data_IF_078220348486
#
_entry.id   IF_078220348486
#
_cell.length_a   1.000
_cell.length_b   1.000
_cell.length_c   1.000
_cell.angle_alpha   90.00
_cell.angle_beta   90.00
_cell.angle_gamma   90.00
#
_symmetry.space_group_name_H-M   'P 1'
#
loop_
_entity.id
_entity.type
_entity.pdbx_description
1 polymer ?
#
# COMPACT_ATOMS: atom_id res chain seq x y z
N UNK A 1 3.69 20.76 1.35
CA UNK A 1 2.52 21.51 0.72
C UNK A 1 2.60 22.81 1.47
N UNK A 2 2.60 22.91 3.04
CA UNK A 2 2.73 24.75 3.30
C UNK A 2 4.42 25.31 3.19
N UNK A 3 4.91 24.62 2.94
CA UNK A 3 6.77 25.23 3.27
C UNK A 3 6.60 25.25 1.78
N UNK A 4 6.33 25.48 0.44
CA UNK A 4 6.40 25.45 -1.11
C UNK A 4 6.78 24.53 -1.67
N UNK A 5 7.78 23.61 -0.45
CA UNK A 5 8.65 22.43 -0.86
C UNK A 5 8.36 21.26 -1.58
N UNK A 6 6.97 21.16 -1.56
CA UNK A 6 6.19 19.87 -2.17
C UNK A 6 4.89 20.34 -2.69
N UNK A 7 4.63 20.00 -4.16
CA UNK A 7 3.41 19.69 -4.71
C UNK A 7 2.34 19.22 -3.87
N UNK A 8 1.52 20.14 -4.64
CA UNK A 8 0.00 18.75 -4.10
C UNK A 8 -0.56 17.62 -5.07
N UNK A 9 -1.34 17.02 -4.80
CA UNK A 9 -1.75 15.84 -5.50
C UNK A 9 -3.13 15.93 -6.85
N UNK A 10 -3.15 15.53 -7.08
CA UNK A 10 -3.84 15.18 -8.23
C UNK A 10 -4.21 13.43 -8.26
N UNK A 11 -5.91 12.94 -7.69
CA UNK A 11 -6.08 11.97 -7.17
C UNK A 11 -7.38 11.44 -8.42
N UNK A 12 -6.95 10.30 -8.81
CA UNK A 12 -8.01 9.91 -9.52
C UNK A 12 -8.43 8.46 -9.08
N UNK A 13 -9.78 8.52 -9.04
CA UNK A 13 -10.20 7.11 -8.30
C UNK A 13 -10.79 6.26 -9.37
N UNK A 14 -10.84 5.03 -9.85
CA UNK A 14 -11.15 4.53 -10.76
C UNK A 14 -11.75 3.31 -9.90
N UNK A 15 -13.31 3.04 -11.00
CA UNK A 15 -13.75 1.66 -10.28
C UNK A 15 -13.64 0.46 -11.21
N UNK A 16 -13.34 -0.83 -10.90
CA UNK A 16 -12.87 -1.45 -11.45
C UNK A 16 -13.22 -2.94 -11.94
N UNK A 17 -14.79 -2.58 -11.29
CA UNK A 17 -15.88 -3.62 -11.50
C UNK A 17 -17.24 -3.19 -11.17
N UNK A 18 -18.22 -4.02 -11.79
CA UNK A 18 -19.60 -3.42 -11.35
C UNK A 18 -19.93 -5.02 -10.65
N UNK A 19 -21.42 -5.00 -9.73
CA UNK A 19 -21.91 -6.10 -9.16
C UNK A 19 -22.83 -6.37 -8.32
N UNK A 20 -23.73 -6.76 -7.98
CA UNK A 20 -24.92 -6.68 -6.36
C UNK A 20 -24.03 -6.39 -5.19
N UNK A 21 -22.97 -7.18 -5.34
CA UNK A 21 -21.90 -6.46 -4.01
C UNK A 21 -20.51 -5.65 -4.59
N UNK A 22 -20.65 -4.58 -3.79
CA UNK A 22 -19.21 -3.74 -3.70
C UNK A 22 -18.37 -4.65 -2.71
N UNK A 23 -17.10 -4.91 -3.04
CA UNK A 23 -16.35 -5.84 -2.38
C UNK A 23 -15.32 -4.26 -1.94
N UNK A 24 -15.98 -3.05 -1.66
CA UNK A 24 -15.34 -2.15 -1.54
C UNK A 24 -15.81 -1.64 -0.10
N UNK A 25 -17.09 -1.92 -0.27
CA UNK A 25 -17.85 -1.90 1.14
C UNK A 25 -17.05 -2.89 2.38
N UNK A 26 -16.51 -2.33 3.83
CA UNK A 26 -16.21 -2.83 4.59
C UNK A 26 -17.27 -3.57 5.22
N UNK A 27 -18.58 -3.64 5.01
CA UNK A 27 -19.58 -4.59 5.50
C UNK A 27 -19.47 -6.26 4.99
N UNK A 28 -18.61 -6.52 6.04
CA UNK A 28 -18.26 -8.33 5.79
C UNK A 28 -19.84 -9.13 5.64
N UNK A 29 -19.61 -8.83 3.85
CA UNK A 29 -20.42 -9.87 3.66
C UNK A 29 -19.20 -11.35 3.31
N UNK A 30 -19.99 -12.37 4.32
CA UNK A 30 -19.61 -13.26 4.67
C UNK A 30 -19.45 -13.95 3.25
N UNK A 31 -18.30 -14.86 2.97
CA UNK A 31 -18.13 -16.11 1.81
C UNK A 31 -17.80 -15.50 0.98
N UNK A 32 -17.27 -13.61 0.48
CA UNK A 32 -16.32 -13.57 -0.66
C UNK A 32 -15.05 -13.29 -0.26
N UNK A 33 -14.21 -13.82 -1.35
CA UNK A 33 -12.67 -13.76 -1.72
C UNK A 33 -12.50 -12.35 -2.22
N UNK A 34 -12.39 -11.05 -1.49
CA UNK A 34 -12.11 -10.07 -1.99
C UNK A 34 -10.50 -10.22 -2.96
N UNK A 35 -9.82 -11.20 -2.47
CA UNK A 35 -8.32 -11.28 -3.53
C UNK A 35 -8.91 -11.84 -4.63
N UNK A 36 -10.10 -12.88 -4.91
CA UNK A 36 -10.34 -13.23 -5.87
C UNK A 36 -10.70 -12.55 -6.98
N UNK A 37 -11.66 -11.50 -6.65
CA UNK A 37 -12.11 -10.37 -7.58
C UNK A 37 -10.85 -9.32 -7.94
N UNK A 38 -10.01 -9.12 -7.38
CA UNK A 38 -8.95 -8.26 -7.31
C UNK A 38 -7.68 -8.60 -8.30
N UNK A 39 -7.47 -10.32 -8.14
CA UNK A 39 -6.74 -10.69 -8.93
C UNK A 39 -6.84 -11.49 -10.25
N UNK A 40 -8.55 -11.04 -10.75
CA UNK A 40 -9.08 -11.47 -12.00
C UNK A 40 -8.43 -11.47 -13.12
N UNK A 41 -7.89 -12.06 -14.07
CA UNK A 41 -7.07 -11.61 -15.56
C UNK A 41 -7.81 -10.75 -16.43
N UNK A 42 -9.56 -10.60 -15.90
CA UNK A 42 -9.78 -9.31 -17.10
C UNK A 42 -9.52 -8.36 -16.21
N UNK A 43 -9.78 -8.17 -15.37
CA UNK A 43 -10.09 -6.84 -14.17
C UNK A 43 -8.12 -6.44 -14.67
N UNK A 44 -7.19 -7.01 -13.78
CA UNK A 44 -5.85 -7.01 -14.29
C UNK A 44 -5.40 -6.53 -15.80
N UNK A 45 -5.98 -7.13 -16.92
CA UNK A 45 -5.79 -6.56 -18.30
C UNK A 45 -6.67 -5.25 -18.46
N UNK A 46 -7.54 -5.02 -17.95
CA UNK A 46 -8.52 -3.57 -18.12
C UNK A 46 -7.58 -2.91 -17.78
N UNK A 47 -7.06 -2.76 -16.25
CA UNK A 47 -6.57 -1.62 -15.29
C UNK A 47 -4.90 -1.75 -16.34
N UNK A 48 -4.06 -3.23 -16.86
CA UNK A 48 -2.81 -2.17 -17.95
C UNK A 48 -3.62 -1.94 -19.20
N UNK A 49 -4.46 -1.90 -19.94
CA UNK A 49 -5.41 -1.16 -20.97
C UNK A 49 -5.07 0.14 -20.91
N UNK A 50 -5.79 0.32 -19.23
CA UNK A 50 -6.15 1.81 -18.53
C UNK A 50 -4.61 2.50 -18.79
N UNK A 51 -3.77 2.29 -17.96
CA UNK A 51 -2.39 2.40 -17.74
C UNK A 51 -1.64 3.20 -19.31
N UNK A 52 -1.17 1.96 -20.13
CA UNK A 52 -0.58 2.22 -21.14
C UNK A 52 -1.48 3.36 -21.94
N UNK A 53 -2.81 3.42 -22.32
CA UNK A 53 -3.55 4.47 -22.77
C UNK A 53 -3.28 5.68 -22.24
N UNK A 54 -3.26 6.24 -21.05
CA UNK A 54 -3.39 6.93 -20.22
C UNK A 54 -1.70 7.64 -19.81
N UNK A 55 -0.66 6.87 -20.18
CA UNK A 55 0.57 6.92 -19.82
C UNK A 55 1.38 8.13 -19.85
N UNK A 56 1.23 8.24 -21.38
CA UNK A 56 1.86 9.35 -21.78
C UNK A 56 1.48 10.90 -21.65
N UNK A 57 0.07 10.87 -21.41
CA UNK A 57 -0.83 12.04 -20.62
C UNK A 57 -0.45 12.14 -19.36
N UNK A 58 -0.48 11.53 -18.45
CA UNK A 58 0.03 11.51 -17.51
C UNK A 58 1.58 11.62 -16.55
N UNK A 59 2.47 11.54 -17.39
CA UNK A 59 3.72 11.59 -17.46
C UNK A 59 4.63 12.96 -18.27
N UNK A 60 3.49 13.58 -19.12
CA UNK A 60 3.57 14.97 -19.83
C UNK A 60 4.91 13.82 -21.02
N UNK A 61 4.08 13.09 -21.84
CA UNK A 61 4.64 12.58 -23.21
C UNK A 61 6.34 11.96 -22.17
N UNK A 62 6.09 11.16 -20.98
CA UNK A 62 7.26 10.52 -20.75
C UNK A 62 8.32 11.07 -20.70
N UNK A 63 8.27 12.84 -20.08
CA UNK A 63 9.07 13.31 -19.75
C UNK A 63 9.26 13.22 -18.52
N UNK A 64 8.21 12.68 -17.92
CA UNK A 64 8.40 12.23 -16.32
C UNK A 64 7.97 10.51 -16.30
N UNK A 65 8.14 10.11 -15.11
CA UNK A 65 7.89 8.20 -14.84
C UNK A 65 6.89 8.00 -13.84
N UNK A 66 6.68 7.03 -13.62
CA UNK A 66 5.50 5.85 -12.81
C UNK A 66 6.11 5.27 -12.19
N UNK A 67 5.06 4.82 -10.77
CA UNK A 67 5.78 3.70 -9.76
C UNK A 67 4.20 2.92 -10.41
N UNK A 68 4.24 1.75 -10.47
CA UNK A 68 2.93 0.83 -10.29
C UNK A 68 2.68 -0.05 -8.93
N UNK A 69 1.76 0.80 -7.93
CA UNK A 69 2.15 -0.43 -6.62
C UNK A 69 0.99 -1.39 -6.48
N UNK A 70 1.32 -2.64 -6.32
CA UNK A 70 0.49 -3.55 -6.40
C UNK A 70 0.46 -4.27 -5.08
N UNK A 71 -0.40 -5.39 -4.93
CA UNK A 71 -0.66 -5.87 -3.60
C UNK A 71 0.42 -6.98 -3.22
N UNK A 72 0.98 -8.20 -4.07
CA UNK A 72 1.52 -8.85 -3.61
C UNK A 72 2.78 -9.16 -4.91
N UNK A 73 3.35 -9.92 -4.66
CA UNK A 73 4.09 -10.49 -6.03
C UNK A 73 3.67 -11.03 -7.28
N UNK A 74 2.49 -12.11 -6.40
CA UNK A 74 1.44 -12.85 -7.49
C UNK A 74 0.86 -12.16 -8.44
N UNK A 75 0.43 -11.17 -7.94
CA UNK A 75 -0.07 -9.91 -8.79
C UNK A 75 0.92 -8.90 -9.79
N UNK A 76 1.93 -8.67 -8.93
CA UNK A 76 3.15 -7.91 -9.83
C UNK A 76 3.37 -8.89 -10.88
N UNK A 77 3.32 -10.26 -11.28
CA UNK A 77 4.01 -11.04 -11.95
C UNK A 77 2.61 -11.00 -12.86
N UNK A 78 1.79 -10.94 -12.75
CA UNK A 78 0.81 -11.51 -13.36
C UNK A 78 0.55 -9.88 -14.20
N UNK A 79 0.34 -8.58 -13.85
CA UNK A 79 0.61 -7.57 -14.10
C UNK A 79 2.17 -7.29 -15.30
N UNK A 80 3.25 -7.40 -14.52
CA UNK A 80 4.15 -7.33 -16.33
C UNK A 80 4.32 -8.36 -17.08
N UNK A 81 3.66 -10.06 -16.51
CA UNK A 81 3.07 -10.41 -18.47
C UNK A 81 2.03 -10.28 -18.98
N UNK A 82 1.21 -9.62 -18.63
CA UNK A 82 0.34 -8.82 -19.07
C UNK A 82 0.49 -7.68 -20.60
N UNK A 83 1.46 -6.48 -19.33
CA UNK A 83 1.99 -5.90 -20.22
C UNK A 83 3.08 -6.18 -21.32
N UNK A 84 3.72 -7.37 -20.94
CA UNK A 84 4.66 -7.82 -22.14
C UNK A 84 3.52 -8.62 -23.17
N UNK A 85 2.30 -9.19 -22.71
CA UNK A 85 1.56 -9.63 -23.93
C UNK A 85 0.41 -8.03 -24.64
N UNK A 86 0.63 -7.42 -24.00
CA UNK A 86 -0.21 -5.49 -25.24
C UNK A 86 1.01 -5.41 -25.65
N UNK A 87 2.58 -6.37 -26.18
CA UNK A 87 3.23 -5.11 -26.68
C UNK A 87 3.15 -4.10 -26.76
N UNK A 88 3.04 -3.01 -25.59
CA UNK A 88 3.65 -1.76 -25.75
C UNK A 88 4.83 -1.28 -25.87
N UNK A 89 5.09 0.03 -26.21
CA UNK A 89 6.45 0.78 -26.46
C UNK A 89 6.62 1.09 -25.27
N UNK A 90 6.06 1.05 -24.31
CA UNK A 90 6.57 1.41 -22.65
C UNK A 90 8.03 0.49 -22.29
N UNK A 91 8.82 1.40 -21.96
CA UNK A 91 9.81 0.77 -21.07
C UNK A 91 9.31 0.56 -19.35
N UNK A 92 9.15 -0.71 -19.28
CA UNK A 92 8.30 -1.63 -18.22
C UNK A 92 9.50 -2.55 -17.38
N UNK A 93 9.85 -2.16 -16.16
CA UNK A 93 10.60 -3.14 -15.39
C UNK A 93 9.14 -3.40 -14.10
N UNK A 94 10.03 -4.92 -13.12
CA UNK A 94 9.34 -4.69 -11.87
C UNK A 94 10.41 -5.24 -10.76
N UNK A 95 10.04 -4.97 -9.71
CA UNK A 95 11.22 -4.77 -8.63
C UNK A 95 10.36 -5.27 -7.54
N UNK A 96 10.47 -6.71 -6.34
CA UNK A 96 10.12 -7.07 -5.27
C UNK A 96 11.40 -7.68 -4.44
N UNK A 97 11.21 -8.22 -2.94
CA UNK A 97 11.95 -8.84 -2.05
C UNK A 97 11.38 -10.07 -2.14
N UNK A 98 12.06 -10.62 -1.93
CA UNK A 98 11.88 -12.34 -1.67
C UNK A 98 11.33 -12.38 0.18
N UNK A 99 11.78 -11.74 1.45
CA UNK A 99 11.21 -11.26 2.30
C UNK A 99 10.10 -11.16 2.78
N UNK A 100 9.33 -10.53 1.88
CA UNK A 100 8.30 -8.97 1.97
C UNK A 100 6.64 -10.75 1.55
N UNK A 101 7.50 -11.89 1.66
CA UNK A 101 6.18 -12.90 1.10
C UNK A 101 5.48 -12.89 2.42
N UNK A 102 4.40 -12.16 2.55
CA UNK A 102 3.03 -12.64 3.48
C UNK A 102 2.28 -13.78 2.39
N UNK A 103 2.08 -14.04 1.25
CA UNK A 103 1.95 -14.99 0.59
C UNK A 103 2.78 -16.76 0.33
N UNK A 104 2.49 -17.32 1.64
CA UNK A 104 3.41 -18.53 1.42
C UNK A 104 2.68 -19.73 0.50
N UNK A 105 1.82 -19.37 -0.19
CA UNK A 105 1.44 -19.89 -1.36
C UNK A 105 2.41 -19.75 -2.93
N UNK A 106 2.91 -18.68 -3.14
CA UNK A 106 3.87 -18.58 -4.05
C UNK A 106 5.33 -19.14 -3.77
N UNK A 107 5.74 -20.31 -4.26
CA UNK A 107 6.86 -21.24 -3.84
C UNK A 107 8.04 -20.30 -4.59
N UNK A 108 8.50 -19.96 -3.34
CA UNK A 108 9.78 -19.40 -3.59
C UNK A 108 11.00 -19.34 -4.72
N UNK A 109 10.48 -20.59 -5.44
CA UNK A 109 11.32 -21.02 -6.84
C UNK A 109 10.68 -20.37 -7.76
N UNK A 110 9.31 -19.92 -7.84
CA UNK A 110 8.33 -19.55 -8.78
C UNK A 110 8.54 -17.96 -8.93
N UNK A 111 9.23 -17.55 -7.42
CA UNK A 111 9.44 -16.14 -7.44
C UNK A 111 10.31 -15.55 -8.29
N UNK A 112 11.62 -16.46 -7.80
CA UNK A 112 12.86 -16.71 -8.23
C UNK A 112 13.17 -16.28 -9.90
N UNK A 113 12.76 -17.48 -10.54
CA UNK A 113 12.30 -18.03 -11.46
C UNK A 113 12.21 -16.38 -12.33
N UNK A 114 10.90 -15.64 -11.72
CA UNK A 114 9.91 -14.61 -12.37
C UNK A 114 11.06 -13.37 -12.30
N UNK A 115 11.37 -13.58 -11.01
CA UNK A 115 12.42 -12.06 -10.86
C UNK A 115 13.48 -12.24 -11.78
N UNK A 116 14.08 -13.78 -12.17
CA UNK A 116 15.06 -13.49 -13.34
C UNK A 116 14.86 -13.09 -14.87
N UNK A 117 13.64 -13.87 -15.05
CA UNK A 117 13.08 -13.20 -15.95
C UNK A 117 13.07 -11.70 -16.28
N UNK A 118 12.36 -11.15 -15.30
CA UNK A 118 12.65 -9.67 -15.40
C UNK A 118 13.53 -9.13 -15.79
N UNK A 119 14.59 -9.60 -14.52
CA UNK A 119 16.04 -8.72 -15.10
C UNK A 119 16.99 -9.16 -16.26
N UNK A 120 16.23 -10.50 -16.94
CA UNK A 120 16.87 -11.01 -18.19
C UNK A 120 16.11 -9.81 -19.39
N UNK A 121 14.73 -9.48 -19.10
CA UNK A 121 14.42 -8.42 -20.10
C UNK A 121 14.71 -7.46 -19.71
N UNK A 122 15.16 -7.23 -18.33
CA UNK A 122 15.78 -5.34 -17.82
C UNK A 122 17.50 -5.38 -18.61
N UNK A 123 17.67 -6.72 -18.91
CA UNK A 123 19.29 -6.74 -19.28
C UNK A 123 19.00 -6.58 -20.87
N UNK A 124 18.25 -7.24 -21.78
CA UNK A 124 18.32 -6.87 -22.92
C UNK A 124 17.58 -5.33 -23.12
N UNK A 125 16.72 -4.89 -22.40
CA UNK A 125 16.61 -3.39 -22.93
C UNK A 125 17.66 -2.31 -22.61
N UNK A 126 18.44 -2.44 -21.42
CA UNK A 126 19.49 -1.35 -20.92
C UNK A 126 21.23 -1.92 -21.67
N UNK A 127 21.34 -3.44 -22.31
CA UNK A 127 22.21 -3.88 -22.71
C UNK A 127 23.50 -3.88 -21.32
N UNK A 128 23.04 -4.72 -20.43
CA UNK A 128 23.18 -5.12 -18.83
C UNK A 128 23.72 -6.79 -18.47
N UNK A 129 23.99 -6.74 -17.91
CA UNK A 129 24.18 -8.44 -17.06
C UNK A 129 24.31 -8.51 -15.95
N UNK A 130 22.81 -8.18 -15.09
CA UNK A 130 22.31 -8.47 -14.12
C UNK A 130 21.15 -9.91 -13.89
N UNK A 131 21.78 -10.65 -12.73
CA UNK A 131 21.45 -11.93 -12.04
C UNK A 131 21.00 -12.08 -11.27
N UNK A 132 19.96 -13.01 -10.07
CA UNK A 132 19.42 -12.87 -9.02
C UNK A 132 20.41 -12.76 -8.11
N UNK A 133 21.48 -13.45 -8.18
CA UNK A 133 22.97 -13.04 -7.35
C UNK A 133 23.32 -11.76 -6.86
N UNK A 134 22.56 -11.06 -8.25
CA UNK A 134 23.70 -9.29 -8.18
C UNK A 134 22.14 -8.41 -8.40
N UNK A 135 21.52 -8.73 -7.24
CA UNK A 135 20.06 -8.13 -7.18
C UNK A 135 20.26 -6.59 -6.62
N UNK A 136 21.26 -6.55 -5.49
CA UNK A 136 21.45 -5.30 -5.11
C UNK A 136 21.93 -4.38 -6.51
N UNK A 137 22.66 -4.66 -7.21
CA UNK A 137 23.20 -4.09 -8.12
C UNK A 137 22.60 -3.79 -9.43
N UNK A 138 21.37 -4.41 -9.60
CA UNK A 138 20.49 -4.68 -10.98
C UNK A 138 19.37 -3.46 -9.99
N UNK A 139 18.88 -3.11 -8.47
CA UNK A 139 17.80 -2.40 -7.95
C UNK A 139 19.01 -1.40 -7.98
N UNK A 140 20.03 -1.11 -7.59
CA UNK A 140 20.85 0.46 -7.87
C UNK A 140 20.66 0.88 -9.09
N UNK A 141 20.72 0.40 -10.24
CA UNK A 141 20.93 0.51 -11.41
C UNK A 141 19.14 0.98 -11.86
N UNK A 142 18.63 0.06 -11.26
CA UNK A 142 17.14 0.18 -11.74
C UNK A 142 16.77 1.65 -10.88
N UNK A 143 16.97 1.98 -9.94
CA UNK A 143 16.60 3.40 -8.94
C UNK A 143 17.27 4.45 -9.73
N UNK A 144 18.28 4.45 -10.39
CA UNK A 144 19.28 5.35 -11.28
C UNK A 144 18.34 5.68 -12.36
N UNK A 145 17.80 4.48 -13.36
CA UNK A 145 17.28 4.66 -14.48
C UNK A 145 15.70 5.48 -14.48
N UNK A 146 14.93 5.07 -12.54
CA UNK A 146 14.30 5.88 -12.39
C UNK A 146 14.37 7.84 -12.32
N UNK A 147 15.20 7.52 -11.54
CA UNK A 147 15.62 9.13 -11.14
C UNK A 147 16.24 9.67 -12.49
N UNK A 148 16.67 9.04 -13.32
CA UNK A 148 16.76 10.07 -15.02
C UNK A 148 16.07 9.78 -16.21
N UNK A 149 14.32 9.43 -15.56
CA UNK A 149 13.43 9.48 -16.28
C UNK A 149 14.08 8.24 -17.75
N UNK A 150 14.76 7.40 -17.65
CA UNK A 150 15.32 6.37 -18.27
C UNK A 150 14.34 5.09 -18.39
N UNK A 151 13.18 4.97 -17.87
CA UNK A 151 12.36 4.13 -17.45
C UNK A 151 10.84 4.69 -16.91
N UNK A 152 9.77 3.93 -18.00
CA UNK A 152 8.59 4.45 -17.88
C UNK A 152 7.79 3.99 -16.91
N UNK A 153 8.08 2.78 -16.15
CA UNK A 153 7.02 2.53 -15.37
C UNK A 153 7.85 1.13 -14.54
N UNK A 154 7.95 1.31 -13.22
CA UNK A 154 8.25 0.34 -12.36
C UNK A 154 7.29 -0.28 -11.55
N UNK A 155 6.70 -1.61 -11.68
CA UNK A 155 5.80 -2.17 -11.09
C UNK A 155 6.97 -2.68 -9.89
N UNK A 156 5.93 -2.25 -8.21
CA UNK A 156 6.46 -2.30 -6.93
C UNK A 156 5.64 -3.41 -5.99
N UNK A 157 5.98 -4.09 -5.33
CA UNK A 157 5.44 -4.58 -4.14
C UNK A 157 6.11 -4.23 -2.61
N UNK A 158 5.45 -2.96 -1.74
CA UNK A 158 6.38 -2.40 -0.93
C UNK A 158 7.22 -1.72 -0.83
N UNK A 159 8.52 -1.64 -1.78
CA UNK A 159 9.47 -1.07 -1.99
C UNK A 159 9.18 -0.18 -3.24
N UNK A 160 9.96 0.98 -2.49
CA UNK A 160 10.12 2.46 -3.44
C UNK A 160 8.71 3.24 -2.77
N UNK A 161 7.73 2.76 -2.34
CA UNK A 161 6.86 3.80 -1.24
C UNK A 161 7.76 4.32 -0.44
N UNK A 162 8.22 3.91 0.24
CA UNK A 162 8.95 4.55 1.56
C UNK A 162 10.19 4.96 0.89
N UNK A 163 11.13 5.98 1.80
CA UNK A 163 12.59 6.33 1.74
C UNK A 163 12.86 6.48 0.06
N UNK A 164 12.18 6.49 -1.15
CA UNK A 164 12.86 6.98 -2.26
C UNK A 164 12.44 7.81 -2.67
N UNK A 165 13.40 9.05 -3.30
CA UNK A 165 13.26 10.04 -3.62
C UNK A 165 14.22 10.36 -5.26
N UNK A 166 13.14 10.87 -6.07
CA UNK A 166 13.25 10.91 -7.26
C UNK A 166 12.40 12.03 -8.05
N UNK A 167 12.80 13.49 -8.23
CA UNK A 167 12.07 14.41 -8.81
C UNK A 167 11.35 14.16 -10.10
N UNK A 168 11.92 13.29 -11.16
CA UNK A 168 11.32 12.79 -12.21
C UNK A 168 9.92 12.44 -12.23
N UNK A 169 9.64 11.42 -10.92
CA UNK A 169 8.44 10.52 -10.71
C UNK A 169 7.46 11.62 -10.53
N UNK A 170 6.48 11.66 -11.51
CA UNK A 170 5.67 12.54 -11.02
C UNK A 170 3.72 11.45 -10.92
N UNK A 171 4.08 10.11 -11.60
CA UNK A 171 2.62 9.46 -11.25
C UNK A 171 2.86 8.22 -10.28
N UNK A 172 2.24 7.91 -9.71
CA UNK A 172 1.86 6.75 -8.81
C UNK A 172 0.53 5.85 -9.67
N UNK A 173 0.55 4.73 -9.58
CA UNK A 173 -0.44 3.65 -9.61
C UNK A 173 -0.72 3.10 -9.25
N UNK A 174 -2.10 2.99 -8.33
CA UNK A 174 -2.14 2.01 -7.03
C UNK A 174 -3.47 1.37 -7.61
N UNK A 175 -3.16 0.22 -7.02
CA UNK A 175 -3.90 -1.50 -7.03
C UNK A 175 -3.53 -2.36 -6.11
N UNK A 176 -3.29 -1.58 -4.76
CA UNK A 176 -3.11 -1.96 -3.82
C UNK A 176 -3.79 -1.15 -2.18
N UNK A 177 -4.25 -2.06 -1.47
CA UNK A 177 -4.58 -1.30 0.04
C UNK A 177 -4.02 -0.73 0.28
N UNK A 178 -4.02 1.01 0.59
CA UNK A 178 -2.86 1.42 1.51
C UNK A 178 -3.75 2.20 2.42
N UNK A 179 -3.31 2.83 4.10
CA UNK A 179 -3.93 3.14 5.17
C UNK A 179 -2.83 4.61 5.81
N UNK A 180 -3.62 5.41 6.42
CA UNK A 180 -2.87 6.14 6.78
C UNK A 180 -1.41 7.10 6.27
N UNK A 181 -0.78 6.38 6.93
CA UNK A 181 0.72 6.90 6.82
C UNK A 181 1.55 6.49 5.68
N UNK A 182 1.13 5.17 5.03
CA UNK A 182 1.74 4.69 4.09
C UNK A 182 1.20 4.75 2.98
N UNK A 183 0.19 5.41 2.78
CA UNK A 183 -1.00 6.32 2.03
C UNK A 183 -0.83 7.76 1.11
N UNK A 184 -0.19 8.47 2.31
CA UNK A 184 0.26 9.36 2.01
C UNK A 184 1.72 9.55 2.01
N UNK A 185 2.62 8.39 2.38
CA UNK A 185 3.99 8.36 2.29
C UNK A 185 3.86 8.08 0.97
N UNK A 186 3.47 7.15 0.32
CA UNK A 186 3.34 6.30 -1.21
C UNK A 186 2.68 7.78 -2.43
N UNK A 187 1.67 8.58 -2.10
CA UNK A 187 1.35 9.63 -2.64
C UNK A 187 2.75 10.79 -2.57
N UNK A 188 3.39 10.86 -1.43
CA UNK A 188 4.36 12.30 -1.29
C UNK A 188 5.51 11.35 -2.71
N UNK A 189 5.59 10.41 -2.80
CA UNK A 189 6.76 10.10 -4.04
C UNK A 189 6.61 10.66 -5.09
N UNK A 190 5.69 11.60 -5.72
CA UNK A 190 5.21 11.97 -6.35
C UNK A 190 5.40 13.25 -6.71
N UNK A 191 5.61 14.25 -5.32
CA UNK A 191 4.92 15.43 -5.04
C UNK A 191 6.50 16.39 -5.43
N UNK A 192 7.23 15.77 -5.65
CA UNK A 192 9.01 16.50 -6.13
C UNK A 192 8.85 17.90 -6.80
N UNK A 193 9.41 18.59 -6.12
CA UNK A 193 9.53 20.19 -7.10
C UNK A 193 10.28 19.90 -7.78
N UNK A 194 9.96 19.91 -9.18
CA UNK A 194 11.77 19.78 -10.13
C UNK A 194 11.09 21.20 -11.16
N UNK A 195 10.33 21.50 -11.97
CA UNK A 195 9.78 22.67 -13.05
C UNK A 195 8.20 22.69 -12.90
N UNK A 196 8.25 23.59 -13.97
CA UNK A 196 6.79 25.07 -13.90
C UNK A 196 6.11 23.40 -14.53
N UNK A 197 6.77 22.92 -15.71
CA UNK A 197 5.71 21.46 -15.98
C UNK A 197 5.46 20.17 -15.26
N UNK A 198 5.66 20.46 -13.91
CA UNK A 198 5.33 18.85 -13.00
C UNK A 198 3.98 20.16 -11.79
N UNK A 199 3.59 20.67 -12.24
CA UNK A 199 2.63 21.54 -11.09
C UNK A 199 1.59 20.62 -9.63
N UNK A 200 1.55 19.44 -10.15
CA UNK A 200 1.10 18.36 -8.85
C UNK A 200 2.00 16.79 -9.15
N UNK A 201 1.56 15.92 -8.54
CA UNK A 201 1.81 14.25 -8.85
C UNK A 201 0.47 14.20 -8.61
N UNK A 202 0.31 12.62 -9.93
CA UNK A 202 -0.39 12.40 -10.31
C UNK A 202 -0.69 10.73 -9.59
N UNK A 203 -1.54 10.71 -8.70
CA UNK A 203 -2.15 9.38 -8.32
C UNK A 203 -3.32 8.68 -8.96
N UNK A 204 -3.19 7.58 -9.41
CA UNK A 204 -4.45 6.74 -9.82
C UNK A 204 -4.67 5.53 -9.31
N UNK A 205 -6.00 5.71 -8.36
CA UNK A 205 -6.56 4.33 -7.53
C UNK A 205 -6.90 3.95 -8.46
N UNK A 206 -6.93 2.32 -8.59
CA UNK A 206 -7.84 0.80 -8.98
C UNK A 206 -8.89 0.29 -7.90
N UNK A 207 -7.90 1.36 -6.88
CA UNK A 207 -8.98 0.32 -5.29
C UNK A 207 -9.52 1.51 -4.22
N UNK A 208 -11.00 1.20 -4.02
CA UNK A 208 -11.61 2.40 -3.46
C UNK A 208 -10.93 3.43 -1.95
N UNK A 209 -9.97 3.89 -2.19
CA UNK A 209 -8.77 4.87 -1.36
C UNK A 209 -9.88 5.90 -0.95
N UNK A 210 -10.68 6.36 -1.79
CA UNK A 210 -11.33 7.77 -1.45
C UNK A 210 -11.26 8.41 0.13
N UNK A 211 -11.98 7.20 0.84
CA UNK A 211 -12.22 7.54 2.18
C UNK A 211 -10.63 7.57 2.95
N UNK A 212 -10.04 6.51 2.58
CA UNK A 212 -8.87 6.49 3.52
C UNK A 212 -7.80 7.19 3.21
N UNK A 213 -8.06 8.00 2.12
CA UNK A 213 -7.48 9.34 2.03
C UNK A 213 -7.83 10.65 2.53
N UNK A 214 -9.17 10.43 2.55
CA UNK A 214 -9.96 11.93 3.07
C UNK A 214 -9.59 11.73 4.68
N UNK A 215 -9.32 10.13 5.59
CA UNK A 215 -9.25 9.95 6.95
C UNK A 215 -7.35 9.97 6.95
N UNK A 216 -6.71 9.76 6.20
CA UNK A 216 -5.20 10.12 6.02
C UNK A 216 -4.99 11.65 6.24
N UNK A 217 -5.46 12.29 5.59
CA UNK A 217 -5.12 13.76 5.35
C UNK A 217 -5.51 14.68 6.50
N UNK A 218 -6.90 14.12 7.37
CA UNK A 218 -7.72 14.33 8.80
C UNK A 218 -6.75 14.04 9.76
N UNK A 219 -6.36 12.99 9.77
CA UNK A 219 -5.27 12.61 10.77
C UNK A 219 -3.71 13.07 10.81
N UNK A 220 -3.27 13.66 9.53
CA UNK A 220 -2.27 14.11 9.35
C UNK A 220 -2.32 15.49 10.03
N UNK A 221 -3.43 17.01 9.52
CA UNK A 221 -3.73 18.05 9.56
C UNK A 221 -3.90 17.83 10.68
N UNK A 222 -4.61 17.05 11.94
CA UNK A 222 -4.80 17.15 13.74
C UNK A 222 -3.37 17.12 14.61
N UNK A 223 -2.64 16.84 13.96
CA UNK A 223 -1.43 16.61 15.01
C UNK A 223 0.24 17.28 14.66
N UNK A 224 0.39 18.58 15.26
CA UNK A 224 1.58 19.39 15.60
C UNK A 224 2.67 18.57 15.37
N UNK A 225 2.67 17.55 15.73
CA UNK A 225 3.86 16.77 14.96
C UNK A 225 3.80 15.40 14.17
N UNK A 226 4.39 15.91 13.03
CA UNK A 226 4.30 15.03 11.68
C UNK A 226 5.14 13.75 11.87
N UNK A 227 6.06 13.69 12.92
CA UNK A 227 6.38 12.54 13.36
C UNK A 227 5.78 11.47 14.27
N UNK A 228 4.89 12.21 14.97
CA UNK A 228 3.88 11.33 16.10
C UNK A 228 2.75 10.56 15.25
N UNK A 229 2.55 11.17 14.16
CA UNK A 229 1.72 10.34 12.37
C UNK A 229 2.83 9.29 11.98
N UNK A 230 3.69 10.01 12.07
CA UNK A 230 4.97 9.14 11.03
C UNK A 230 5.12 7.70 11.33
N UNK A 231 5.54 7.52 12.87
CA UNK A 231 5.91 6.10 13.13
C UNK A 231 4.86 6.34 14.80
N UNK A 232 4.19 5.48 15.33
CA UNK A 232 3.71 4.90 16.05
C UNK A 232 5.23 4.37 17.05
N UNK A 233 5.63 4.64 18.30
CA UNK A 233 6.92 4.40 18.44
C UNK A 233 7.12 3.26 18.98
N UNK A 234 8.39 2.19 19.18
CA UNK A 234 8.21 0.92 19.04
C UNK A 234 7.54 0.81 20.78
N UNK A 235 7.15 1.67 21.70
CA UNK A 235 6.48 0.93 22.45
C UNK A 235 5.13 0.67 22.43
N UNK A 236 4.44 1.96 21.50
CA UNK A 236 3.50 1.38 20.80
C UNK A 236 3.22 -0.32 19.76
N UNK A 237 4.16 -0.65 18.99
CA UNK A 237 4.09 -1.78 18.42
C UNK A 237 4.36 -2.80 19.29
N UNK A 238 5.21 -2.87 20.37
CA UNK A 238 5.23 -3.89 21.10
C UNK A 238 4.33 -4.01 22.42
N UNK A 239 4.07 -3.46 22.94
CA UNK A 239 2.65 -3.42 23.52
C UNK A 239 1.20 -3.89 22.30
N UNK A 240 1.04 -3.31 21.81
CA UNK A 240 0.57 -4.49 20.70
C UNK A 240 0.55 -5.64 20.17
N UNK A 241 2.09 -6.07 19.63
CA UNK A 241 2.35 -7.35 19.66
C UNK A 241 2.18 -8.12 20.87
N UNK A 242 2.32 -7.55 22.20
CA UNK A 242 2.31 -8.61 23.46
C UNK A 242 0.15 -8.83 23.72
N UNK A 243 -0.14 -7.68 23.54
CA UNK A 243 -1.84 -8.19 23.08
C UNK A 243 -2.33 -8.98 22.20
N UNK A 244 -1.29 -9.07 20.92
CA UNK A 244 -1.58 -10.05 20.25
C UNK A 244 -1.38 -11.14 20.20
N UNK A 245 0.01 -11.59 21.38
CA UNK A 245 0.36 -12.81 21.92
C UNK A 245 -0.72 -13.54 22.55
N UNK A 246 -1.09 -12.56 23.75
CA UNK A 246 -2.13 -12.85 24.84
C UNK A 246 -3.71 -13.49 23.94
N UNK A 247 -3.97 -12.64 22.84
CA UNK A 247 -4.84 -12.81 21.84
C UNK A 247 -4.57 -15.03 21.65
N UNK A 248 -3.30 -14.95 20.97
CA UNK A 248 -3.40 -16.08 20.64
C UNK A 248 -2.90 -17.09 21.72
N UNK A 249 -2.55 -16.88 22.67
CA UNK A 249 -2.74 -17.86 23.15
C UNK A 249 -4.15 -18.27 24.26
N UNK A 250 -5.15 -17.50 24.29
CA UNK A 250 -6.31 -17.63 24.31
C UNK A 250 -6.71 -18.83 23.52
N UNK A 251 -6.59 -18.63 22.67
CA UNK A 251 -7.11 -19.55 21.33
C UNK A 251 -6.26 -21.17 21.56
N UNK A 252 -4.80 -20.75 21.66
CA UNK A 252 -4.34 -22.01 21.65
C UNK A 252 -2.77 -21.77 22.68
N UNK A 253 -2.91 -22.54 24.04
CA UNK A 253 -1.90 -21.76 24.86
C UNK A 253 -0.88 -22.19 24.43
N UNK A 254 -0.41 -23.39 23.93
CA UNK A 254 0.86 -24.06 23.10
C UNK A 254 0.69 -24.30 22.08
N UNK A 255 1.69 -24.40 20.98
CA UNK A 255 1.78 -24.97 19.47
C UNK A 255 1.20 -26.25 19.56
N UNK A 256 1.10 -27.23 20.38
CA UNK A 256 0.17 -28.50 20.20
C UNK A 256 -1.14 -28.21 20.54
N UNK A 257 -1.78 -27.67 21.15
CA UNK A 257 -3.40 -26.98 21.22
C UNK A 257 -3.69 -26.50 20.21
N UNK A 258 -3.03 -26.33 19.16
CA UNK A 258 -2.98 -26.12 17.85
C UNK A 258 -4.05 -27.66 17.07
N UNK A 259 -3.37 -28.33 17.48
CA UNK A 259 -3.93 -30.14 16.79
C UNK A 259 -5.39 -29.87 17.70
N UNK A 260 -5.64 -29.56 18.84
CA UNK A 260 -6.88 -29.98 19.63
C UNK A 260 -8.03 -29.10 18.51
N UNK A 261 -7.51 -28.18 17.85
CA UNK A 261 -9.14 -27.36 17.13
C UNK A 261 -9.75 -28.22 16.19
N UNK A 262 -10.94 -28.91 16.88
CA UNK A 262 -11.55 -29.56 15.78
C UNK A 262 -12.66 -29.01 15.01
N UNK A 263 -12.71 -27.70 15.23
CA UNK A 263 -14.14 -26.81 14.84
C UNK A 263 -13.08 -25.95 13.50
N UNK A 264 -13.78 -25.75 12.03
CA UNK A 264 -12.95 -24.95 11.38
C UNK A 264 -13.08 -23.22 11.73
N UNK A 265 -14.16 -23.28 12.74
CA UNK A 265 -14.09 -21.90 13.32
C UNK A 265 -13.62 -21.51 14.29
N UNK A 266 -12.71 -22.75 15.20
CA UNK A 266 -11.58 -22.57 15.88
C UNK A 266 -10.25 -22.32 15.49
N UNK A 267 -10.50 -23.18 14.66
CA UNK A 267 -9.09 -23.16 12.96
C UNK A 267 -8.71 -21.70 11.94
N UNK A 268 -9.80 -21.35 12.10
CA UNK A 268 -9.82 -19.60 11.68
C UNK A 268 -9.60 -18.80 12.65
N UNK A 269 -10.21 -18.91 14.03
CA UNK A 269 -9.82 -17.66 15.24
C UNK A 269 -8.29 -18.41 14.87
N UNK A 270 -7.62 -19.45 15.22
CA UNK A 270 -6.43 -19.71 15.44
C UNK A 270 -5.31 -19.01 14.07
N UNK A 271 -6.32 -19.20 12.88
CA UNK A 271 -5.31 -18.58 11.55
C UNK A 271 -5.44 -16.55 11.64
N UNK A 272 -6.46 -15.92 12.08
CA UNK A 272 -6.65 -14.37 12.28
C UNK A 272 -5.80 -14.38 13.89
N UNK A 273 -5.10 -14.38 14.56
CA UNK A 273 -5.35 -14.54 15.25
C UNK A 273 -3.05 -14.68 15.21
N UNK A 274 -3.15 -15.39 14.72
CA UNK A 274 -1.54 -15.96 14.30
C UNK A 274 -1.16 -14.81 12.97
N UNK A 275 -2.01 -14.42 12.43
CA UNK A 275 -2.17 -13.63 10.55
C UNK A 275 -1.75 -12.73 11.38
N UNK A 276 -1.85 -11.66 12.49
CA UNK A 276 -2.49 -10.78 13.07
C UNK A 276 -0.77 -10.28 13.61
N UNK A 277 -0.74 -11.32 14.37
CA UNK A 277 0.68 -11.21 14.88
C UNK A 277 1.77 -11.18 14.37
N UNK A 278 1.65 -12.20 13.17
CA UNK A 278 3.24 -11.69 12.45
C UNK A 278 3.08 -10.63 11.71
N UNK A 279 1.93 -9.96 11.69
CA UNK A 279 2.21 -8.45 10.73
C UNK A 279 2.89 -7.52 11.58
N UNK A 280 2.13 -8.08 12.83
CA UNK A 280 3.08 -6.64 13.61
C UNK A 280 4.47 -6.98 14.36
N UNK A 281 4.79 -8.51 14.86
CA UNK A 281 5.96 -9.11 14.31
C UNK A 281 7.10 -8.07 13.30
N UNK A 282 6.53 -8.35 11.99
CA UNK A 282 7.41 -7.63 11.11
C UNK A 282 7.52 -6.14 11.07
N UNK A 283 6.26 -5.46 11.39
CA UNK A 283 6.74 -4.42 12.33
C UNK A 283 7.57 -4.03 12.67
N UNK A 284 7.49 -4.35 14.10
CA UNK A 284 8.90 -4.71 15.06
C UNK A 284 9.98 -4.98 14.51
N UNK A 285 10.42 -5.62 13.97
CA UNK A 285 11.71 -6.13 13.06
C UNK A 285 11.98 -4.85 12.33
N UNK A 286 11.71 -3.82 11.85
CA UNK A 286 12.27 -2.80 11.40
C UNK A 286 12.85 -1.99 12.66
N UNK A 287 12.62 -2.12 13.80
CA UNK A 287 13.19 -1.43 14.42
C UNK A 287 14.56 -2.12 15.50
N UNK A 288 15.67 -1.45 15.35
CA UNK A 288 17.01 -1.61 15.47
C UNK A 288 16.81 -2.35 17.58
N UNK A 289 15.70 -1.45 18.38
CA UNK A 289 15.75 -1.91 19.37
C UNK A 289 15.01 -3.29 20.22
N UNK A 290 14.33 -3.99 18.75
CA UNK A 290 13.56 -4.80 18.82
C UNK A 290 14.39 -6.50 19.24
N UNK A 291 14.24 -6.96 20.26
CA UNK A 291 14.97 -8.02 20.17
C UNK A 291 13.77 -9.20 21.22
N UNK A 292 13.51 -9.66 20.38
CA UNK A 292 12.12 -10.64 20.71
C UNK A 292 12.52 -11.41 22.14
N UNK A 293 14.12 -12.40 21.98
CA UNK A 293 13.76 -12.95 23.42
C UNK A 293 14.17 -12.41 25.04
N UNK A 294 14.56 -11.12 24.46
CA UNK A 294 14.36 -10.13 25.75
C UNK A 294 12.95 -9.32 25.80
N UNK A 295 12.49 -9.10 25.11
CA UNK A 295 11.65 -8.38 25.80
C UNK A 295 9.86 -9.02 25.38
N UNK A 296 10.13 -10.55 25.08
CA UNK A 296 8.85 -11.09 25.10
C UNK A 296 8.99 -11.91 25.59
N UNK A 297 7.89 -12.31 27.27
CA UNK A 297 8.06 -13.14 28.01
C UNK A 297 7.10 -14.32 27.74
N UNK A 298 6.07 -14.24 27.02
CA UNK A 298 5.13 -15.45 27.30
C UNK A 298 5.20 -16.37 26.42
N UNK A 299 5.79 -16.34 25.39
CA UNK A 299 6.18 -17.05 24.45
C UNK A 299 7.72 -17.04 23.94
N UNK A 300 8.61 -18.03 24.23
CA UNK A 300 9.72 -18.14 23.17
C UNK A 300 9.89 -18.15 21.96
N UNK A 301 11.13 -17.65 21.11
CA UNK A 301 11.56 -18.03 19.70
C UNK A 301 10.65 -19.08 18.92
N UNK A 302 11.50 -20.38 19.50
CA UNK A 302 10.71 -21.22 19.17
C UNK A 302 9.19 -22.28 18.79
N UNK A 303 8.74 -21.43 20.00
CA UNK A 303 7.54 -21.38 20.34
C UNK A 303 6.44 -20.93 18.87
N UNK A 304 7.15 -19.78 18.72
CA UNK A 304 6.57 -18.71 17.83
C UNK A 304 7.01 -19.35 16.10
N UNK A 305 7.84 -20.30 16.32
CA UNK A 305 8.31 -20.70 14.87
C UNK A 305 7.18 -22.38 14.59
N UNK A 306 7.12 -22.89 16.25
CA UNK A 306 6.53 -24.11 16.23
C UNK A 306 4.77 -23.24 15.71
N UNK A 307 4.16 -22.55 15.72
CA UNK A 307 2.89 -21.83 15.58
C UNK A 307 2.69 -21.56 14.50
N UNK A 308 4.09 -20.79 13.46
CA UNK A 308 4.15 -20.46 12.32
C UNK A 308 3.87 -21.98 11.18
N UNK A 309 4.44 -23.31 11.88
CA UNK A 309 4.37 -24.36 11.55
C UNK A 309 3.13 -24.94 11.50
N UNK A 310 2.25 -24.89 12.48
CA UNK A 310 0.75 -25.31 12.34
C UNK A 310 -0.23 -24.05 11.62
N UNK A 311 -0.22 -23.05 11.77
CA UNK A 311 -0.47 -22.00 10.69
C UNK A 311 -0.44 -22.24 9.05
N UNK A 312 0.67 -22.60 8.85
CA UNK A 312 0.78 -23.12 7.66
C UNK A 312 0.31 -24.68 7.33
N UNK A 313 0.15 -25.26 8.15
CA UNK A 313 -0.49 -26.62 7.61
C UNK A 313 -2.19 -26.25 7.81
N UNK A 314 -2.21 -26.07 8.87
CA UNK A 314 -3.99 -25.59 8.65
C UNK A 314 -4.75 -24.76 7.81
N UNK A 315 -3.90 -24.04 7.08
CA UNK A 315 -4.23 -23.07 6.21
C UNK A 315 -4.23 -23.50 4.91
N UNK A 316 -3.21 -24.51 4.30
CA UNK A 316 -3.37 -25.39 3.38
C UNK A 316 -4.37 -26.13 3.36
N UNK A 317 -4.89 -27.01 4.52
CA UNK A 317 -6.04 -27.87 4.34
C UNK A 317 -7.22 -26.95 4.29
N UNK A 318 -7.44 -26.10 5.10
CA UNK A 318 -8.84 -25.06 5.09
C UNK A 318 -8.99 -24.74 3.33
N UNK A 319 -7.54 -24.17 3.34
CA UNK A 319 -7.81 -23.84 1.29
C UNK A 319 -8.22 -25.04 0.16
N UNK A 320 -7.97 -26.00 0.87
CA UNK A 320 -7.90 -27.85 -0.36
C UNK A 320 -9.48 -27.89 -0.06
N UNK A 321 -10.35 -27.62 1.24
CA UNK A 321 -11.09 -27.68 1.54
C UNK A 321 -12.41 -26.62 0.97
N UNK A 322 -12.25 -25.86 0.99
CA UNK A 322 -12.64 -24.26 0.45
C UNK A 322 -12.69 -24.45 -0.86
N UNK A 323 -12.07 -24.79 -2.03
CA UNK A 323 -11.73 -25.26 -3.28
C UNK A 323 -13.24 -26.18 -3.80
N UNK A 324 -13.49 -26.65 -3.03
CA UNK A 324 -14.52 -27.76 -3.09
C UNK A 324 -15.88 -27.23 -3.39
N UNK A 325 -16.08 -26.32 -2.86
CA UNK A 325 -17.60 -26.19 -1.89
C UNK A 325 -17.93 -24.43 -2.75
N UNK A 326 -16.99 -23.52 -3.15
CA UNK A 326 -17.22 -22.70 -3.61
C UNK A 326 -17.81 -22.59 -4.79
N UNK A 327 -19.57 -21.83 -5.19
CA UNK A 327 -19.56 -20.73 -6.48
C UNK A 327 -19.05 -19.55 -6.36
N UNK A 328 -18.35 -19.48 -7.76
CA UNK A 328 -17.79 -18.26 -8.49
C UNK A 328 -18.61 -17.35 -7.99
N UNK A 329 -18.08 -16.05 -7.53
CA UNK A 329 -19.12 -14.89 -7.62
C UNK A 329 -18.52 -14.29 -8.76
N UNK A 330 -17.38 -14.69 -9.32
CA UNK A 330 -16.76 -13.58 -10.93
C UNK A 330 -18.29 -13.76 -11.91
N UNK A 331 -19.22 -14.46 -11.87
CA UNK A 331 -19.84 -14.71 -12.60
C UNK A 331 -20.82 -13.48 -12.88
N UNK A 332 -21.55 -13.27 -11.61
CA UNK A 332 -22.39 -11.78 -10.79
C UNK A 332 -21.40 -10.57 -11.15
N UNK A 333 -20.02 -10.38 -11.46
CA UNK A 333 -19.13 -9.16 -11.10
C UNK A 333 -18.80 -8.88 -13.17
N UNK A 334 -19.16 -7.41 -12.90
CA UNK A 334 -18.69 -7.12 -14.74
C UNK A 334 -17.61 -6.30 -14.25
N UNK A 335 -16.43 -6.71 -15.01
CA UNK A 335 -15.18 -5.96 -15.15
C UNK A 335 -15.18 -4.81 -15.97
N UNK A 336 -14.63 -3.32 -15.31
CA UNK A 336 -15.31 -2.35 -16.02
C UNK A 336 -13.93 -1.45 -15.65
N UNK A 337 -13.88 0.10 -16.44
CA UNK A 337 -12.80 0.77 -15.80
C UNK A 337 -13.95 2.18 -16.04
N UNK A 338 -13.93 2.54 -15.07
CA UNK A 338 -15.10 4.25 -14.63
C UNK A 338 -14.47 4.99 -13.95
N UNK A 339 -14.02 6.01 -14.57
CA UNK A 339 -13.59 7.32 -13.13
C UNK A 339 -15.17 7.84 -12.37
N UNK A 340 -14.59 7.39 -11.31
CA UNK A 340 -15.74 7.86 -10.34
C UNK A 340 -15.32 9.14 -9.28
N UNK A 341 -14.46 9.83 -9.41
CA UNK A 341 -14.12 10.96 -8.69
C UNK A 341 -12.32 11.56 -9.12
N UNK A 342 -12.17 12.30 -9.05
CA UNK A 342 -11.18 13.50 -9.30
C UNK A 342 -10.95 14.58 -8.13
N UNK A 343 -9.85 14.06 -7.09
CA UNK A 343 -9.39 14.93 -6.25
C UNK A 343 -8.47 16.08 -6.17
N UNK A 344 -8.49 17.52 -6.40
CA UNK A 344 -6.95 18.02 -6.07
C UNK A 344 -6.86 18.27 -4.99
N UNK A 345 -5.64 17.48 -3.82
CA UNK A 345 -5.36 17.68 -2.83
C UNK A 345 -4.32 18.83 -3.01
N UNK A 346 -4.83 19.67 -2.80
CA UNK A 346 -4.17 20.91 -2.47
C UNK A 346 -4.45 21.84 -0.85
N UNK A 347 -3.67 22.51 -0.83
CA UNK A 347 -4.20 23.46 0.60
C UNK A 347 -5.90 23.84 1.19
N UNK A 348 -6.55 23.81 -0.16
CA UNK A 348 -7.96 24.66 0.09
C UNK A 348 -8.67 23.40 0.31
N UNK A 349 -8.23 22.36 -0.44
CA UNK A 349 -8.86 20.54 0.12
C UNK A 349 -8.42 20.34 1.29
N UNK A 350 -7.72 20.48 1.63
CA UNK A 350 -7.34 20.07 3.25
C UNK A 350 -7.73 21.30 4.11
N UNK A 351 -7.78 22.44 4.27
CA UNK A 351 -8.72 23.40 4.63
C UNK A 351 -10.39 23.03 5.13
N UNK A 352 -11.14 22.67 3.76
CA UNK A 352 -11.82 22.20 3.23
C UNK A 352 -12.86 21.03 4.38
N UNK A 353 -11.23 19.74 4.44
CA UNK A 353 -11.45 18.88 5.13
C UNK A 353 -11.35 19.07 6.44
N UNK A 354 -10.81 19.76 6.86
CA UNK A 354 -10.75 20.26 8.35
C UNK A 354 -11.65 20.65 8.67
N UNK A 355 -12.21 21.68 8.08
CA UNK A 355 -13.96 22.91 8.65
C UNK A 355 -15.16 21.89 8.22
N UNK A 356 -15.03 20.62 7.91
CA UNK A 356 -16.14 19.70 7.71
C UNK A 356 -16.33 18.55 8.47
N UNK A 357 -15.09 19.14 10.11
CA UNK A 357 -15.03 18.21 11.33
C UNK A 357 -16.26 18.39 12.13
N UNK A 358 -17.15 17.33 12.23
CA UNK A 358 -18.04 17.89 12.65
C UNK A 358 -18.07 18.48 13.78
N UNK A 359 -18.94 19.73 14.34
CA UNK A 359 -19.78 20.67 15.57
C UNK A 359 -19.86 20.40 16.70
N UNK A 360 -19.48 18.58 17.44
CA UNK A 360 -20.00 18.03 18.19
C UNK A 360 -19.24 18.25 19.71
N UNK A 361 -18.16 19.22 19.65
CA UNK A 361 -17.72 18.95 20.85
C UNK A 361 -16.88 20.39 20.96
N UNK A 362 -17.30 21.61 21.50
CA UNK A 362 -17.04 23.43 21.84
C UNK A 362 -15.44 23.25 22.00
N UNK A 363 -14.91 22.60 22.69
CA UNK A 363 -13.76 22.60 23.83
C UNK A 363 -13.35 21.94 22.68
N UNK A 364 -13.19 21.04 21.60
CA UNK A 364 -11.95 20.72 20.51
C UNK A 364 -12.52 21.27 19.44
N UNK A 365 -13.66 22.45 19.13
CA UNK A 365 -13.31 23.02 18.24
C UNK A 365 -12.56 24.24 18.42
N UNK A 366 -12.19 24.58 19.75
CA UNK A 366 -11.45 25.72 19.94
C UNK A 366 -9.80 25.23 19.86
N UNK A 367 -9.23 24.40 20.68
CA UNK A 367 -7.91 23.50 20.80
C UNK A 367 -7.74 23.43 18.96
N UNK A 368 -8.05 23.12 17.82
CA UNK A 368 -8.27 23.03 16.32
C UNK A 368 -8.33 23.95 15.66
N UNK A 369 -8.47 24.86 16.04
CA UNK A 369 -9.13 26.32 15.65
C UNK A 369 -7.44 26.71 15.78
N UNK A 370 -7.24 26.99 17.25
CA UNK A 370 -5.66 27.84 17.53
C UNK A 370 -4.79 26.85 17.11
N UNK A 371 -4.58 25.75 16.55
CA UNK A 371 -3.54 24.60 16.06
C UNK A 371 -3.52 25.07 14.61
N UNK A 372 -4.49 25.32 14.18
CA UNK A 372 -4.48 25.59 12.56
C UNK A 372 -4.18 27.07 12.16
N UNK A 373 -4.60 27.92 13.47
CA UNK A 373 -3.78 29.47 13.55
C UNK A 373 -2.07 29.24 13.45
N UNK A 374 -1.73 28.76 14.20
CA UNK A 374 -0.31 28.19 14.48
C UNK A 374 0.42 27.79 13.35
N UNK A 375 -0.15 26.80 12.58
CA UNK A 375 0.09 26.26 11.44
C UNK A 375 0.24 27.52 10.39
N UNK A 376 -0.52 28.10 10.10
CA UNK A 376 -0.40 29.40 8.97
C UNK A 376 0.06 30.58 9.59
N UNK A 377 0.18 30.42 11.05
CA UNK A 377 1.63 31.60 11.10
C UNK A 377 2.96 30.72 10.78
N UNK A 378 2.82 30.04 11.20
CA UNK A 378 4.37 29.33 10.77
C UNK A 378 4.80 29.06 9.04
N UNK A 379 3.54 28.92 8.44
CA UNK A 379 3.44 29.28 7.14
C UNK A 379 4.25 30.39 6.24
N UNK A 380 5.44 30.79 5.84
CA UNK A 380 5.74 31.43 4.94
C UNK A 380 4.99 32.42 3.87
N UNK A 381 3.92 31.61 3.75
CA UNK A 381 2.69 32.51 3.00
C UNK A 381 1.86 33.61 3.58
N UNK A 382 2.36 34.84 2.75
CA UNK A 382 1.74 35.72 3.31
C UNK A 382 0.11 35.54 2.86
N UNK A 383 -0.15 34.95 1.62
CA UNK A 383 -1.64 35.05 1.20
C UNK A 383 -2.66 34.14 2.21
N UNK A 384 -1.62 33.30 2.83
CA UNK A 384 -2.42 32.25 3.85
C UNK A 384 -2.77 32.93 5.17
N UNK A 385 -1.42 33.72 5.75
CA UNK A 385 -2.38 34.77 7.19
C UNK A 385 -3.50 35.51 6.54
N UNK A 386 -3.62 35.85 5.51
CA UNK A 386 -4.74 37.41 5.50
C UNK A 386 -5.51 35.93 5.79
N UNK A 387 -5.64 35.02 5.38
CA UNK A 387 -7.26 33.92 5.93
C UNK A 387 -7.52 33.29 6.93
N UNK A 388 -6.32 33.78 8.27
CA UNK A 388 -6.93 33.88 9.55
C UNK A 388 -8.10 34.09 10.35
N UNK A 389 -8.26 35.57 9.32
CA UNK A 389 -9.83 36.03 9.89
C UNK A 389 -11.02 35.67 9.40
N UNK A 390 -10.75 34.63 8.66
CA UNK A 390 -11.64 33.99 7.92
C UNK A 390 -12.17 32.49 8.88
N UNK A 391 -11.13 32.25 9.72
CA UNK A 391 -11.35 30.98 10.54
C UNK A 391 -11.80 31.22 11.80
N UNK A 392 -12.42 32.25 12.25
CA UNK A 392 -12.55 32.59 13.49
C UNK A 392 -14.41 33.36 13.37
N UNK A 393 -14.74 33.10 11.93
CA UNK A 393 -16.32 33.24 11.75
C UNK A 393 -16.68 32.55 10.93
#
# INVERSE_FOLDING_TARGET
IFDHNVLGFNVEYIKTFEGKYDPTDDTKVEDIDKEEVFSDPKRLRLVAQHIIKNHDRKTNNRRYNALFAVANIKTLIAYYNIFKELNTDLKISAIFTYEENEDLEFKQEHSKDSLEKIITDYNKMYNTNYHVNTFSAFANDLMKKIKTAQIDIVIVVGMMLTGFDAKVLNTLYVDKNLEYHNLLQAYSRTNRVEHTTKPFGNIVCYRNLKEKTDNAIRLFSQTDNIDDVLTKDFDFYLNQFREKIKTLLSVASRPENVDDLMTEKEQKNFILAFRDLIKTRNILNNFTEFDFDKQIQDINAQDFEDYKSKYLLIHEDLKYAYDKTKTSILDDIDFCIELVATDRIDLDYIMNLIHNIERHDQSKQKLEIEQIKTELNRSGNQKLRYKIDLIEK
#
